data_IF_366292550879
#
_entry.id   IF_366292550879
#
_cell.length_a   1.000
_cell.length_b   1.000
_cell.length_c   1.000
_cell.angle_alpha   90.00
_cell.angle_beta   90.00
_cell.angle_gamma   90.00
#
_symmetry.space_group_name_H-M   'P 1'
#
loop_
_entity.id
_entity.type
_entity.pdbx_description
1 polymer ?
#
# COMPACT_ATOMS: atom_id res chain seq x y z
N UNK A 1 -16.99 4.33 5.55
CA UNK A 1 -15.82 3.21 4.88
C UNK A 1 -15.67 4.38 4.18
N UNK A 2 -13.98 4.62 4.25
CA UNK A 2 -13.30 5.45 3.12
C UNK A 2 -13.18 5.19 1.80
N UNK A 3 -13.80 6.26 1.11
CA UNK A 3 -13.60 6.20 -0.53
C UNK A 3 -12.13 5.89 -0.89
N UNK A 4 -11.31 5.52 -0.70
CA UNK A 4 -9.65 4.96 -0.69
C UNK A 4 -9.76 3.67 0.20
N UNK A 5 -8.96 3.05 -0.65
CA UNK A 5 -8.43 1.55 -0.24
C UNK A 5 -6.84 1.16 -0.87
N UNK A 6 -6.64 0.19 -0.06
CA UNK A 6 -5.07 -0.14 -0.84
C UNK A 6 -5.54 -1.63 -0.78
N UNK A 7 -5.20 -2.64 -2.10
CA UNK A 7 -5.10 -4.45 -1.65
C UNK A 7 -3.36 -4.02 -2.17
N UNK A 8 -2.65 -4.80 -1.19
CA UNK A 8 -1.16 -5.41 -1.50
C UNK A 8 -1.21 -6.46 -1.94
N UNK A 9 -0.41 -6.87 -3.14
CA UNK A 9 -0.47 -8.03 -3.73
C UNK A 9 0.81 -8.45 -3.84
N UNK A 10 1.15 -9.58 -3.65
CA UNK A 10 2.34 -10.60 -4.17
C UNK A 10 2.37 -11.57 -5.14
N UNK A 11 3.19 -11.23 -6.05
CA UNK A 11 3.55 -12.64 -7.26
C UNK A 11 3.58 -13.79 -6.65
N UNK A 12 2.67 -14.69 -7.12
CA UNK A 12 2.57 -16.68 -5.92
C UNK A 12 4.77 -16.82 -5.72
N UNK A 13 5.31 -16.76 -7.23
CA UNK A 13 6.65 -17.17 -6.58
C UNK A 13 7.08 -16.26 -5.74
N UNK A 14 7.23 -14.67 -5.29
CA UNK A 14 7.80 -14.30 -4.54
C UNK A 14 6.86 -14.32 -3.25
N UNK A 15 6.40 -14.95 -2.84
CA UNK A 15 5.44 -15.11 -1.72
C UNK A 15 6.15 -15.02 -0.21
N UNK A 16 7.02 -15.91 -0.02
CA UNK A 16 7.66 -16.29 0.96
C UNK A 16 9.02 -15.04 1.02
N UNK A 17 9.18 -14.11 -0.12
CA UNK A 17 9.98 -13.12 0.56
C UNK A 17 9.42 -12.13 0.80
N UNK A 18 7.68 -12.06 0.87
CA UNK A 18 7.49 -10.59 1.22
C UNK A 18 7.76 -10.27 2.68
N UNK A 19 7.85 -8.93 3.24
CA UNK A 19 7.86 -8.80 4.46
C UNK A 19 6.83 -9.21 5.08
N UNK A 20 7.34 -9.21 6.28
CA UNK A 20 6.28 -9.98 7.39
C UNK A 20 5.66 -8.93 8.13
N UNK A 21 5.03 -7.84 7.41
CA UNK A 21 4.49 -6.59 8.26
C UNK A 21 2.67 -7.05 8.57
N UNK A 22 1.96 -6.40 9.58
CA UNK A 22 1.57 -6.08 9.76
C UNK A 22 0.41 -5.09 8.66
N UNK A 23 -1.01 -5.71 8.06
CA UNK A 23 -2.10 -5.00 7.83
C UNK A 23 -2.49 -3.47 8.41
N UNK A 24 -1.82 -3.26 9.99
CA UNK A 24 -1.91 -2.06 10.11
C UNK A 24 -1.57 -1.39 9.70
N UNK A 25 -0.01 -1.57 9.25
CA UNK A 25 0.70 -0.27 8.41
C UNK A 25 0.22 0.17 7.45
N UNK A 26 -0.60 -0.34 6.39
CA UNK A 26 -1.26 -0.40 5.50
C UNK A 26 -2.63 0.57 5.43
N UNK A 27 -3.57 0.03 6.93
CA UNK A 27 -4.37 0.86 7.28
C UNK A 27 -3.97 2.01 7.87
N UNK A 28 -2.82 2.10 8.76
CA UNK A 28 -2.20 3.60 8.95
C UNK A 28 -1.71 4.57 7.78
N UNK A 29 -1.60 3.74 6.92
CA UNK A 29 -0.79 4.70 5.42
C UNK A 29 -2.85 5.29 5.04
N UNK A 30 -3.27 4.43 4.61
CA UNK A 30 -4.96 4.55 4.40
C UNK A 30 -5.28 6.03 4.99
N UNK A 31 -5.64 5.82 6.33
CA UNK A 31 -6.31 6.72 7.11
C UNK A 31 -5.35 8.08 7.20
N UNK A 32 -3.92 8.15 6.90
CA UNK A 32 -3.29 9.23 7.01
C UNK A 32 -3.41 10.19 6.21
N UNK A 33 -3.53 9.50 4.68
CA UNK A 33 -3.66 9.86 3.31
C UNK A 33 -5.38 11.14 3.50
N UNK A 34 -6.52 10.04 4.10
CA UNK A 34 -7.60 10.45 4.22
C UNK A 34 -7.96 11.79 5.09
N UNK A 35 -6.84 12.03 5.78
CA UNK A 35 -7.01 12.69 6.86
C UNK A 35 -6.66 14.08 6.64
N UNK A 36 -5.25 13.95 6.20
CA UNK A 36 -4.11 15.07 5.82
C UNK A 36 -3.94 15.79 4.63
N UNK A 37 -4.97 15.02 3.65
CA UNK A 37 -4.88 15.13 2.15
C UNK A 37 -6.09 15.33 1.35
N UNK A 38 -6.47 14.16 1.20
CA UNK A 38 -8.54 14.06 0.73
C UNK A 38 -9.19 14.70 1.21
N UNK A 39 -9.45 15.09 2.17
CA UNK A 39 -10.37 15.72 3.30
C UNK A 39 -10.04 17.17 3.19
N UNK A 40 -8.95 17.43 3.19
CA UNK A 40 -8.48 18.64 3.14
C UNK A 40 -8.58 19.43 1.29
N UNK A 41 -7.88 18.75 0.69
CA UNK A 41 -8.19 18.98 -0.82
C UNK A 41 -9.22 18.83 -1.32
N UNK A 42 -10.49 18.15 -0.66
CA UNK A 42 -11.44 17.44 -1.49
C UNK A 42 -11.18 16.76 -2.45
N UNK A 43 -10.32 15.72 -2.26
CA UNK A 43 -9.91 14.48 -2.99
C UNK A 43 -10.17 13.18 -2.80
N UNK A 44 -10.94 12.94 -3.72
CA UNK A 44 -11.92 11.00 -3.45
C UNK A 44 -12.97 11.07 -2.92
N UNK A 45 -12.67 12.19 -1.80
CA UNK A 45 -14.37 12.06 -0.52
C UNK A 45 -15.19 12.43 -1.08
N UNK A 46 -15.68 13.35 -2.19
CA UNK A 46 -16.78 13.33 -2.60
C UNK A 46 -16.98 12.45 -4.30
N UNK A 47 -16.34 11.82 -4.52
CA UNK A 47 -16.15 11.07 -5.63
C UNK A 47 -17.43 9.62 -5.50
N UNK A 48 -18.56 9.79 -6.56
CA UNK A 48 -19.11 8.48 -6.52
C UNK A 48 -18.75 7.30 -6.87
N UNK A 49 -17.80 7.14 -7.29
CA UNK A 49 -16.22 5.95 -6.82
C UNK A 49 -15.95 5.76 -5.80
N UNK A 50 -15.63 4.78 -5.07
CA UNK A 50 -14.71 4.78 -4.40
C UNK A 50 -12.92 4.12 -5.14
N UNK A 51 -12.00 4.76 -4.64
CA UNK A 51 -10.88 4.79 -5.02
C UNK A 51 -10.10 3.00 -4.68
N UNK A 52 -9.73 2.76 -5.35
CA UNK A 52 -9.36 1.13 -5.00
C UNK A 52 -7.14 1.58 -5.66
N UNK A 53 -6.64 1.01 -4.97
CA UNK A 53 -5.04 0.98 -5.32
C UNK A 53 -4.56 -0.26 -5.40
N UNK A 54 -4.24 -1.35 -6.47
CA UNK A 54 -4.01 -2.85 -6.60
C UNK A 54 -2.71 -3.09 -6.95
N UNK A 55 -1.93 -2.86 -5.38
CA UNK A 55 -0.13 -2.62 -5.61
C UNK A 55 0.20 -4.13 -5.71
N UNK A 56 1.07 -4.36 -6.49
CA UNK A 56 1.50 -5.60 -6.92
C UNK A 56 2.92 -5.35 -6.48
N UNK A 57 4.00 -5.98 -5.72
CA UNK A 57 5.03 -5.82 -5.17
C UNK A 57 6.08 -6.60 -6.20
N UNK A 58 7.18 -6.55 -6.75
CA UNK A 58 7.99 -7.34 -7.63
C UNK A 58 9.55 -6.85 -6.64
N UNK A 59 10.07 -8.29 -6.27
CA UNK A 59 11.45 -7.67 -5.87
C UNK A 59 12.27 -7.83 -7.58
N UNK A 60 13.04 -6.61 -7.26
CA UNK A 60 14.26 -6.81 -8.67
C UNK A 60 15.65 -6.54 -7.84
N UNK A 61 16.79 -6.60 -8.59
CA UNK A 61 17.86 -6.79 -7.76
C UNK A 61 18.74 -5.55 -8.92
N UNK A 62 18.00 -4.67 -9.09
CA UNK A 62 18.51 -3.49 -10.22
C UNK A 62 18.19 -2.52 -10.26
N UNK A 63 16.72 -2.38 -10.31
CA UNK A 63 16.30 -0.67 -9.94
C UNK A 63 14.91 -0.84 -9.43
N UNK A 64 14.57 0.12 -8.83
CA UNK A 64 13.44 0.44 -8.25
C UNK A 64 12.28 1.35 -9.09
N UNK A 65 11.31 1.19 -9.18
CA UNK A 65 10.37 2.18 -9.48
C UNK A 65 8.88 1.79 -8.96
N UNK A 66 7.94 2.73 -9.50
CA UNK A 66 6.48 2.53 -8.68
C UNK A 66 5.84 3.41 -10.33
N UNK A 67 5.15 2.10 -10.77
CA UNK A 67 4.49 2.87 -11.97
C UNK A 67 3.01 2.41 -12.10
N UNK A 68 1.99 4.11 -11.85
CA UNK A 68 0.81 3.70 -12.07
C UNK A 68 0.34 3.41 -13.11
N UNK A 69 -0.51 3.10 -13.65
CA UNK A 69 -1.50 2.60 -14.47
C UNK A 69 -2.36 2.77 -14.59
N UNK A 70 -3.04 2.79 -15.73
CA UNK A 70 -4.62 3.57 -16.23
C UNK A 70 -5.50 2.71 -15.21
N UNK A 71 -6.20 3.36 -14.70
CA UNK A 71 -7.69 2.90 -13.97
C UNK A 71 -8.71 1.93 -14.74
N UNK A 72 -9.02 0.61 -13.77
CA UNK A 72 -10.45 -0.02 -14.66
C UNK A 72 -11.53 0.50 -13.83
N UNK A 73 -13.12 1.00 -14.34
CA UNK A 73 -13.34 1.45 -13.83
C UNK A 73 -14.60 0.05 -13.64
N UNK A 74 -15.02 -0.66 -12.35
CA UNK A 74 -16.31 -1.83 -12.02
C UNK A 74 -17.33 -0.82 -11.51
N UNK A 75 -17.98 -0.59 -12.97
CA UNK A 75 -19.50 0.44 -11.89
C UNK A 75 -20.53 -0.23 -11.39
N UNK A 76 -20.79 -1.88 -11.16
CA UNK A 76 -21.74 -2.07 -10.59
C UNK A 76 -21.08 -2.19 -8.95
N UNK A 77 -20.14 -2.43 -8.67
CA UNK A 77 -19.45 -1.31 -7.71
C UNK A 77 -19.07 -0.43 -7.27
N UNK A 78 -19.28 0.47 -8.05
CA UNK A 78 -18.63 1.82 -7.95
C UNK A 78 -17.31 2.27 -7.27
N UNK A 79 -16.71 1.21 -8.23
CA UNK A 79 -15.21 1.20 -7.93
C UNK A 79 -14.37 1.75 -8.91
N UNK A 80 -13.37 2.70 -8.74
CA UNK A 80 -12.54 2.88 -9.70
C UNK A 80 -10.98 2.41 -9.45
N UNK A 81 -10.49 1.24 -9.61
CA UNK A 81 -9.34 0.81 -9.40
C UNK A 81 -8.08 0.91 -10.27
N UNK A 82 -7.03 0.99 -9.95
CA UNK A 82 -5.89 1.59 -10.51
C UNK A 82 -4.73 0.77 -10.08
N UNK A 83 -4.22 -0.31 -11.31
CA UNK A 83 -3.16 -1.16 -10.58
C UNK A 83 -2.04 -0.31 -10.81
N UNK A 84 -1.12 -0.60 -9.37
CA UNK A 84 0.32 -0.15 -9.22
C UNK A 84 1.32 -1.28 -9.35
N UNK A 85 2.41 -0.88 -9.85
CA UNK A 85 3.49 -1.94 -9.83
C UNK A 85 4.58 -1.45 -9.45
N UNK A 86 5.32 -2.05 -7.99
CA UNK A 86 6.44 -1.56 -7.44
C UNK A 86 7.55 -2.73 -7.41
N UNK A 87 8.12 -2.03 -8.08
CA UNK A 87 9.50 -2.92 -8.05
C UNK A 87 10.64 -2.38 -7.00
N UNK A 88 11.26 -2.92 -6.26
CA UNK A 88 11.59 -2.80 -5.07
C UNK A 88 13.39 -3.71 -4.86
N UNK A 89 14.41 -3.13 -4.29
CA UNK A 89 14.95 -4.04 -3.98
C UNK A 89 15.24 -4.27 -2.41
N UNK A 90 15.27 -5.83 -2.82
CA UNK A 90 14.68 -6.23 -0.81
C UNK A 90 15.83 -5.73 -0.23
N UNK A 91 15.47 -4.82 1.06
CA UNK A 91 16.34 -3.95 2.25
C UNK A 91 15.81 -4.04 3.27
N UNK A 92 14.47 -4.82 3.40
CA UNK A 92 13.81 -5.07 4.43
C UNK A 92 14.46 -6.43 5.39
N UNK A 93 15.68 -7.14 4.72
CA UNK A 93 16.33 -8.01 5.96
C UNK A 93 17.16 -7.48 6.56
N UNK A 94 17.68 -6.01 6.15
CA UNK A 94 18.55 -5.05 6.78
C UNK A 94 18.09 -4.26 7.67
N UNK A 95 17.34 -4.31 6.92
CA UNK A 95 16.19 -3.07 8.53
C UNK A 95 16.09 -2.76 9.21
N UNK A 96 16.86 -2.03 10.06
CA UNK A 96 16.19 -1.65 11.77
C UNK A 96 15.11 -1.36 11.92
N UNK A 97 14.14 -0.58 10.78
CA UNK A 97 12.59 -0.57 11.34
C UNK A 97 12.08 -0.48 9.87
N UNK A 98 11.48 -2.44 9.59
CA UNK A 98 11.06 -2.56 8.51
C UNK A 98 9.46 -2.37 8.64
N UNK A 99 8.95 -1.70 9.63
CA UNK A 99 7.84 -0.86 9.48
C UNK A 99 7.36 0.32 8.83
N UNK A 100 8.25 1.19 9.09
CA UNK A 100 8.70 2.60 8.50
C UNK A 100 9.11 2.70 7.06
N UNK A 101 10.08 1.55 7.07
CA UNK A 101 10.73 1.24 5.47
C UNK A 101 9.42 1.07 4.76
N UNK A 102 8.45 0.11 5.15
CA UNK A 102 7.42 -0.58 4.09
C UNK A 102 6.41 0.50 4.38
N UNK A 103 6.32 1.39 5.69
CA UNK A 103 5.28 2.65 5.40
C UNK A 103 5.53 3.72 4.57
N UNK A 104 6.75 4.00 4.64
CA UNK A 104 7.40 4.82 3.41
C UNK A 104 7.31 4.45 2.10
N UNK A 105 7.85 3.23 1.52
CA UNK A 105 7.12 2.45 0.43
C UNK A 105 5.69 2.32 0.41
N UNK A 106 4.68 2.62 1.04
CA UNK A 106 3.33 2.59 0.45
C UNK A 106 3.55 4.26 0.88
N UNK A 107 3.62 4.73 1.28
CA UNK A 107 3.52 6.62 0.99
C UNK A 107 3.57 7.00 -0.26
N UNK A 108 4.73 6.72 -0.93
CA UNK A 108 5.62 6.85 -2.46
C UNK A 108 4.64 5.92 -3.33
N UNK A 109 4.05 4.72 -2.97
CA UNK A 109 3.36 4.51 -3.53
C UNK A 109 1.67 5.44 -3.72
N UNK A 110 1.30 6.18 -3.05
CA UNK A 110 -0.13 6.96 -2.86
C UNK A 110 0.48 8.15 -3.49
N UNK A 111 1.86 8.61 -3.14
CA UNK A 111 2.28 9.80 -4.01
C UNK A 111 2.64 9.56 -5.41
N UNK A 112 3.29 8.77 -6.18
CA UNK A 112 3.22 8.28 -7.33
C UNK A 112 1.84 8.32 -8.08
N UNK A 113 0.31 7.59 -7.59
CA UNK A 113 -0.92 7.79 -7.67
C UNK A 113 -1.54 8.96 -8.04
N UNK A 114 -1.08 9.96 -6.34
CA UNK A 114 -1.86 11.26 -6.89
C UNK A 114 -1.11 11.74 -7.57
N UNK A 115 0.44 12.22 -8.04
CA UNK A 115 1.08 13.14 -9.22
C UNK A 115 0.43 12.59 -10.16
N UNK A 116 0.26 11.28 -10.49
CA UNK A 116 0.09 10.70 -11.86
C UNK A 116 -1.82 11.55 -12.53
N UNK A 117 -2.60 11.40 -11.11
CA UNK A 117 -4.01 11.32 -11.24
C UNK A 117 -4.26 12.75 -10.94
N UNK A 118 -3.55 13.59 -10.13
CA UNK A 118 -4.50 14.98 -9.47
C UNK A 118 -3.12 16.17 -10.18
N UNK A 119 -3.67 17.15 -10.88
CA UNK A 119 -2.54 18.17 -11.54
C UNK A 119 -2.60 19.44 -10.41
N UNK A 120 -3.31 19.25 -9.24
CA UNK A 120 -3.07 20.06 -8.48
C UNK A 120 -2.29 19.63 -6.49
N UNK A 121 -2.09 19.09 -7.10
CA UNK A 121 -0.79 18.01 -5.95
C UNK A 121 0.14 18.24 -6.42
N UNK A 122 1.42 18.77 -5.86
CA UNK A 122 2.72 18.82 -6.03
C UNK A 122 3.33 17.80 -5.32
N UNK A 123 4.81 17.83 -6.29
CA UNK A 123 5.68 16.91 -5.29
C UNK A 123 6.31 17.48 -3.78
N UNK A 124 6.16 18.53 -3.92
CA UNK A 124 6.77 19.44 -2.34
C UNK A 124 5.99 18.89 -1.45
N UNK A 125 4.30 19.20 -1.87
CA UNK A 125 3.31 19.23 -0.79
C UNK A 125 3.55 17.78 -0.39
N UNK A 126 3.55 16.89 -0.44
CA UNK A 126 3.73 15.49 -0.49
C UNK A 126 5.39 15.52 0.46
N UNK A 127 6.58 15.85 -0.30
CA UNK A 127 7.43 15.64 0.64
C UNK A 127 7.58 16.52 2.33
N UNK A 128 6.70 17.77 1.96
CA UNK A 128 6.44 17.82 3.69
C UNK A 128 5.79 16.97 4.66
N UNK A 129 4.33 16.68 3.72
CA UNK A 129 3.68 15.58 4.09
C UNK A 129 4.07 14.32 4.96
N UNK A 130 4.90 13.82 4.22
CA UNK A 130 6.09 12.59 4.75
C UNK A 130 7.11 12.63 6.07
N UNK A 131 7.31 14.31 6.50
CA UNK A 131 7.13 14.50 7.82
C UNK A 131 6.34 14.45 9.06
N UNK A 132 5.50 14.11 8.82
CA UNK A 132 4.19 14.09 9.66
C UNK A 132 4.20 12.76 9.82
N UNK A 133 4.18 11.84 9.15
CA UNK A 133 4.07 10.58 9.58
C UNK A 133 4.84 10.00 11.33
N UNK A 134 3.86 9.52 11.85
CA UNK A 134 3.91 9.02 13.51
C UNK A 134 4.78 7.59 13.45
N UNK A 135 6.10 7.88 13.43
CA UNK A 135 7.17 7.37 13.68
C UNK A 135 7.27 6.14 14.98
N UNK A 136 6.56 6.79 16.55
CA UNK A 136 6.57 6.32 16.99
C UNK A 136 5.45 5.44 16.93
N UNK A 137 4.29 5.77 16.70
CA UNK A 137 3.23 4.41 16.49
C UNK A 137 3.30 3.43 15.57
N UNK A 138 4.26 3.53 14.50
CA UNK A 138 4.86 2.83 13.93
C UNK A 138 5.89 1.75 14.16
N UNK A 139 6.71 2.14 14.87
CA UNK A 139 7.24 1.32 15.67
C UNK A 139 7.20 0.62 16.59
N UNK A 140 5.73 0.93 17.45
CA UNK A 140 5.47 -0.03 18.60
C UNK A 140 4.32 -1.26 17.70
N UNK A 141 4.67 -1.28 16.35
CA UNK A 141 3.73 -2.25 15.74
C UNK A 141 4.64 -3.73 15.57
N UNK A 142 4.04 -4.92 15.95
CA UNK A 142 5.22 -6.02 16.42
C UNK A 142 5.67 -6.79 14.89
N UNK A 143 6.78 -6.69 14.77
CA UNK A 143 7.51 -6.95 13.71
C UNK A 143 8.48 -8.32 14.05
N UNK A 144 8.25 -9.75 13.21
CA UNK A 144 7.30 -10.00 12.40
C UNK A 144 5.84 -9.84 12.94
N UNK A 145 5.04 -9.69 11.66
CA UNK A 145 3.46 -9.78 11.76
C UNK A 145 3.63 -11.59 12.06
N UNK A 146 2.41 -11.64 12.82
CA UNK A 146 1.96 -13.34 12.70
C UNK A 146 1.09 -13.48 10.98
N UNK A 147 1.16 -14.46 10.60
CA UNK A 147 0.41 -14.74 9.28
C UNK A 147 -1.12 -14.26 9.22
N UNK A 148 -1.81 -14.35 9.68
CA UNK A 148 -3.35 -13.71 9.96
C UNK A 148 -3.19 -12.08 10.10
N UNK A 149 -2.41 -12.06 10.74
CA UNK A 149 -1.83 -10.47 10.36
C UNK A 149 -1.58 -9.60 9.64
N UNK A 150 -0.84 -10.46 8.38
CA UNK A 150 -0.39 -9.67 7.08
C UNK A 150 -1.31 -9.37 6.80
N UNK A 151 -2.34 -10.05 5.82
CA UNK A 151 -3.52 -9.78 5.57
C UNK A 151 -3.28 -9.27 3.54
N UNK A 152 -2.54 -9.86 3.10
CA UNK A 152 -2.04 -9.95 1.61
C UNK A 152 -3.19 -10.72 1.03
N UNK A 153 -3.36 -9.47 -0.56
CA UNK A 153 -4.59 -10.67 -1.18
C UNK A 153 -4.30 -11.85 -1.80
N UNK A 154 -4.54 -12.79 -1.61
CA UNK A 154 -4.36 -14.03 -1.71
C UNK A 154 -4.23 -15.32 -0.25
N UNK A 155 -3.67 -14.49 0.76
CA UNK A 155 -3.69 -15.41 1.73
C UNK A 155 -4.47 -16.08 2.21
N UNK A 156 -5.90 -16.01 1.97
CA UNK A 156 -7.02 -16.87 1.87
C UNK A 156 -7.02 -18.17 1.33
N UNK A 157 -6.28 -18.01 -0.48
CA UNK A 157 -6.16 -19.34 -0.86
C UNK A 157 -5.34 -20.64 -0.48
N UNK A 158 -4.41 -19.46 0.25
CA UNK A 158 -3.01 -20.69 1.27
C UNK A 158 -3.69 -20.88 2.46
N UNK A 159 -4.83 -20.72 3.14
CA UNK A 159 -5.43 -21.67 4.45
C UNK A 159 -6.13 -22.50 4.25
N UNK A 160 -6.40 -22.64 2.68
CA UNK A 160 -7.13 -24.24 1.92
C UNK A 160 -5.83 -24.92 2.27
N UNK A 161 -4.98 -24.68 1.84
CA UNK A 161 -3.98 -25.64 1.44
C UNK A 161 -3.54 -26.60 2.89
N UNK A 162 -3.18 -26.12 4.09
CA UNK A 162 -3.06 -26.31 5.21
C UNK A 162 -3.65 -27.45 5.83
N UNK A 163 -5.47 -27.70 4.83
CA UNK A 163 -5.92 -28.95 5.06
C UNK A 163 -6.28 -29.73 4.13
N UNK A 164 -4.66 -30.36 3.46
CA UNK A 164 -4.37 -31.72 2.92
C UNK A 164 -3.20 -31.91 2.99
N UNK A 165 -2.39 -31.46 3.69
CA UNK A 165 -1.12 -31.61 4.19
C UNK A 165 -1.15 -32.50 5.98
N UNK A 166 -2.54 -33.01 6.34
CA UNK A 166 -3.01 -34.33 7.55
C UNK A 166 -2.57 -35.37 6.83
#
# INVERSE_FOLDING_TARGET
>A
MHNFKMDLLYHKANFDLRPKVSYKLKEYIEDFFVKALFTEKKIIVNSKFSTLLQVSFFIDKKEEYIVCLPCTVYKDMNIKAFPIMVSYIDKFHESKNVNLDFANMLFDVVSEFLLSNYKKIKFEDLKSLREEIDKDYLSKIIYPAPFNEQCFIGDDNMNDKKKYLD
#
